data_IF_232942708252
#
_entry.id   IF_232942708252
#
_cell.length_a   1.000
_cell.length_b   1.000
_cell.length_c   1.000
_cell.angle_alpha   90.00
_cell.angle_beta   90.00
_cell.angle_gamma   90.00
#
_symmetry.space_group_name_H-M   'P 1'
#
loop_
_entity.id
_entity.type
_entity.pdbx_description
1 polymer ?
#
# COMPACT_ATOMS: atom_id res chain seq x y z
N UNK A 1 17.15 -5.47 15.65
CA UNK A 1 16.60 -6.21 16.81
C UNK A 1 15.90 -5.46 18.13
N UNK A 2 16.16 -4.73 18.96
CA UNK A 2 15.07 -4.06 20.28
C UNK A 2 14.11 -2.94 19.15
N UNK A 3 14.59 -2.36 18.50
CA UNK A 3 13.51 -1.94 17.83
C UNK A 3 12.65 -1.95 16.90
N UNK A 4 13.22 -3.07 15.66
CA UNK A 4 12.69 -3.80 14.95
C UNK A 4 11.29 -4.32 15.36
N UNK A 5 11.96 -5.42 16.99
CA UNK A 5 10.78 -6.26 17.66
C UNK A 5 9.86 -5.13 18.07
N UNK A 6 10.17 -4.33 18.63
CA UNK A 6 9.30 -2.79 19.11
C UNK A 6 8.49 -2.49 18.11
N UNK A 7 9.09 -2.38 17.34
CA UNK A 7 8.24 -1.97 15.55
C UNK A 7 7.33 -3.17 14.92
N UNK A 8 7.20 -3.86 15.59
CA UNK A 8 6.25 -5.78 14.73
C UNK A 8 5.56 -5.63 16.02
N UNK A 9 5.80 -5.22 17.13
CA UNK A 9 4.73 -5.51 18.28
C UNK A 9 3.50 -4.67 17.90
N UNK A 10 4.37 -3.49 17.75
CA UNK A 10 3.16 -2.09 17.39
C UNK A 10 2.26 -2.49 16.16
N UNK A 11 3.10 -3.01 15.28
CA UNK A 11 2.53 -3.27 13.86
C UNK A 11 1.30 -4.36 14.35
N UNK A 12 1.53 -5.24 14.84
CA UNK A 12 0.65 -6.42 14.92
C UNK A 12 -0.16 -6.09 16.49
N UNK A 13 -0.59 -4.44 17.01
CA UNK A 13 -1.28 -4.54 18.06
C UNK A 13 -2.86 -4.50 17.11
N UNK A 14 -3.77 -5.05 17.82
CA UNK A 14 -5.40 -4.58 17.81
C UNK A 14 -5.31 -3.01 17.16
N UNK A 15 -5.24 -2.24 17.76
CA UNK A 15 -5.26 -0.86 17.69
C UNK A 15 -4.99 -0.44 16.74
N UNK A 16 -3.59 -0.78 16.21
CA UNK A 16 -3.18 -0.68 14.98
C UNK A 16 -3.54 -0.96 13.63
N UNK A 17 -3.97 -2.37 13.97
CA UNK A 17 -4.77 -3.12 12.58
C UNK A 17 -6.37 -2.13 12.50
N UNK A 18 -6.72 -2.16 13.51
CA UNK A 18 -7.95 -1.21 13.21
C UNK A 18 -7.96 0.19 12.48
N UNK A 19 -7.09 0.71 13.03
CA UNK A 19 -6.20 1.82 12.67
C UNK A 19 -6.17 1.96 10.95
N UNK A 20 -5.19 1.06 10.20
CA UNK A 20 -5.29 0.40 9.18
C UNK A 20 -6.84 -0.14 8.31
N UNK A 21 -7.28 -0.65 8.98
CA UNK A 21 -8.89 -0.78 8.33
C UNK A 21 -9.55 0.57 7.93
N UNK A 22 -9.22 1.12 9.06
CA UNK A 22 -9.99 2.92 8.80
C UNK A 22 -9.39 3.66 7.74
N UNK A 23 -8.20 3.63 7.40
CA UNK A 23 -7.21 3.87 6.37
C UNK A 23 -7.82 3.39 4.72
N UNK A 24 -7.85 2.16 4.99
CA UNK A 24 -8.65 1.58 3.39
C UNK A 24 -9.88 2.16 3.43
N UNK A 25 -11.11 2.02 4.22
CA UNK A 25 -12.56 1.84 3.99
C UNK A 25 -12.75 3.56 3.96
N UNK A 26 -11.43 4.75 4.62
CA UNK A 26 -12.05 6.05 4.17
C UNK A 26 -11.62 6.32 3.13
N UNK A 27 -10.32 5.70 2.22
CA UNK A 27 -9.89 5.75 0.94
C UNK A 27 -10.68 5.47 0.32
N UNK A 28 -11.72 4.30 0.33
CA UNK A 28 -12.49 3.96 -0.51
C UNK A 28 -13.53 4.28 -0.44
N UNK A 29 -13.83 5.37 0.66
CA UNK A 29 -15.27 6.10 0.42
C UNK A 29 -15.32 7.35 -0.08
N UNK A 30 -13.94 8.15 0.57
CA UNK A 30 -13.70 9.79 -0.17
C UNK A 30 -13.28 9.42 -1.66
N UNK A 31 -12.21 8.54 -1.84
CA UNK A 31 -11.85 8.58 -3.27
C UNK A 31 -12.63 7.67 -4.51
N UNK A 32 -12.96 6.27 -3.92
CA UNK A 32 -13.75 5.72 -4.82
C UNK A 32 -15.27 6.20 -4.90
N UNK A 33 -16.06 6.53 -3.96
CA UNK A 33 -17.04 6.64 -3.56
C UNK A 33 -18.37 5.38 -3.26
N UNK A 34 -17.53 4.11 -2.58
CA UNK A 34 -18.19 3.04 -2.76
C UNK A 34 -17.65 2.81 -1.13
N UNK A 35 -18.71 2.78 -0.88
CA UNK A 35 -19.10 2.09 1.03
C UNK A 35 -19.84 0.80 1.17
N UNK A 36 -19.36 0.19 2.22
CA UNK A 36 -20.02 -0.47 2.61
C UNK A 36 -20.69 -0.91 4.18
N UNK A 37 -21.27 -1.74 4.66
CA UNK A 37 -21.55 -1.44 6.23
C UNK A 37 -20.15 -2.22 7.02
N UNK A 38 -19.59 -2.60 6.82
CA UNK A 38 -18.49 -3.26 7.15
C UNK A 38 -17.23 -1.82 7.15
N UNK A 39 -16.94 -1.20 5.74
CA UNK A 39 -16.31 0.21 6.05
C UNK A 39 -17.19 0.72 7.10
N UNK A 40 -18.56 1.21 6.92
CA UNK A 40 -18.74 2.21 8.48
C UNK A 40 -18.22 1.75 9.23
N UNK A 41 -18.70 0.26 9.95
CA UNK A 41 -17.89 0.08 11.10
C UNK A 41 -16.17 0.54 11.39
N UNK A 42 -15.72 0.12 10.25
CA UNK A 42 -14.33 0.94 10.47
C UNK A 42 -14.50 1.80 10.74
N UNK A 43 -14.71 2.82 9.96
CA UNK A 43 -14.72 4.21 10.08
C UNK A 43 -15.30 4.75 11.55
N UNK A 44 -16.42 4.43 12.16
CA UNK A 44 -16.72 4.25 13.02
C UNK A 44 -16.25 4.10 14.64
N UNK A 45 -15.43 3.54 14.51
CA UNK A 45 -14.71 2.55 15.05
C UNK A 45 -13.40 3.90 16.33
N UNK A 46 -13.34 4.99 15.64
CA UNK A 46 -12.44 5.89 16.52
C UNK A 46 -12.04 6.77 15.51
N UNK A 47 -11.64 8.20 16.37
CA UNK A 47 -10.92 9.63 15.51
C UNK A 47 -9.39 9.27 15.04
N UNK A 48 -8.10 8.52 15.52
CA UNK A 48 -7.14 8.74 15.15
C UNK A 48 -7.07 8.43 13.10
N UNK A 49 -6.41 9.34 12.47
CA UNK A 49 -6.01 8.87 11.25
C UNK A 49 -4.74 8.44 11.23
N UNK A 50 -4.53 7.46 9.65
CA UNK A 50 -3.16 7.35 9.83
C UNK A 50 -2.74 8.50 8.49
N UNK A 51 -1.70 8.90 8.34
CA UNK A 51 -1.04 9.74 8.29
C UNK A 51 -0.47 9.57 6.30
N UNK A 52 -0.48 7.65 6.32
CA UNK A 52 -0.14 7.87 4.59
C UNK A 52 -0.18 6.07 4.79
N UNK A 53 0.23 5.13 3.92
CA UNK A 53 0.24 4.32 3.49
C UNK A 53 1.29 3.50 4.04
N UNK A 54 0.75 2.04 4.38
CA UNK A 54 1.01 1.32 4.94
C UNK A 54 1.45 -0.28 4.35
N UNK A 55 1.73 -0.38 3.73
CA UNK A 55 1.53 -1.56 1.90
C UNK A 55 1.97 -2.94 2.97
N UNK A 56 2.75 -3.04 3.70
CA UNK A 56 3.00 -3.79 4.39
C UNK A 56 2.02 -4.40 5.44
N UNK A 57 1.69 -3.55 6.58
CA UNK A 57 0.39 -4.02 7.33
C UNK A 57 -0.69 -3.77 6.63
N UNK A 58 -1.46 -3.14 5.78
CA UNK A 58 -2.55 -3.21 5.21
C UNK A 58 -2.60 -4.42 4.14
N UNK A 59 -1.36 -4.80 3.35
CA UNK A 59 -1.64 -6.21 2.61
C UNK A 59 -1.91 -7.65 3.47
N UNK A 60 -1.34 -7.71 5.19
CA UNK A 60 -1.65 -8.38 5.96
C UNK A 60 -2.88 -8.38 6.50
N UNK A 61 -3.86 -7.65 6.26
CA UNK A 61 -5.53 -7.62 6.69
C UNK A 61 -6.09 -7.88 5.26
N UNK A 62 -5.87 -8.85 4.38
CA UNK A 62 -6.38 -9.95 3.74
C UNK A 62 -5.95 -11.29 3.73
N UNK A 63 -5.36 -12.09 4.22
CA UNK A 63 -5.39 -12.79 5.31
C UNK A 63 -6.07 -13.67 6.10
N UNK A 64 -6.46 -14.39 6.67
CA UNK A 64 -6.79 -14.87 7.63
C UNK A 64 -8.32 -15.11 8.31
N UNK A 65 -9.26 -14.54 9.04
CA UNK A 65 -10.34 -14.80 9.74
C UNK A 65 -10.51 -13.38 9.81
N UNK A 66 -12.04 -12.67 9.21
CA UNK A 66 -12.38 -11.42 9.18
C UNK A 66 -11.34 -10.99 8.24
N UNK A 67 -10.50 -11.58 7.26
CA UNK A 67 -9.72 -10.32 6.34
C UNK A 67 -10.78 -9.79 5.36
N UNK A 68 -9.99 -8.74 4.88
CA UNK A 68 -10.96 -7.64 3.90
C UNK A 68 -11.01 -8.60 2.37
N UNK A 69 -11.80 -8.22 1.78
CA UNK A 69 -11.86 -8.82 0.53
C UNK A 69 -12.04 -8.04 -0.87
N UNK A 70 -11.73 -6.91 -0.27
CA UNK A 70 -11.83 -5.46 -1.30
C UNK A 70 -10.03 -5.48 -2.23
N UNK A 71 -9.95 -6.53 -3.01
CA UNK A 71 -8.58 -6.45 -3.05
C UNK A 71 -8.43 -5.69 -4.54
N UNK A 72 -9.89 -5.27 -5.11
CA UNK A 72 -9.63 -4.03 -6.41
C UNK A 72 -9.31 -2.51 -5.51
N UNK A 73 -10.12 -2.33 -3.80
CA UNK A 73 -9.23 -1.27 -3.15
C UNK A 73 -7.90 -1.12 -3.13
N UNK A 74 -7.46 -2.17 -3.04
CA UNK A 74 -6.03 -2.17 -2.25
C UNK A 74 -4.91 -2.35 -3.33
N UNK A 75 -5.61 -2.78 -4.81
CA UNK A 75 -4.93 -2.70 -5.78
C UNK A 75 -4.67 -1.37 -6.73
N UNK A 76 -5.36 -0.61 -6.27
CA UNK A 76 -6.08 1.05 -7.07
C UNK A 76 -4.84 1.86 -5.85
N UNK A 77 -5.08 1.18 -4.63
CA UNK A 77 -4.43 2.06 -3.83
C UNK A 77 -2.91 2.02 -3.65
N UNK A 78 -2.37 1.08 -3.63
CA UNK A 78 -0.73 0.33 -4.00
C UNK A 78 -0.09 0.08 -5.18
N UNK A 79 -1.18 -0.10 -6.31
CA UNK A 79 -0.61 -0.93 -7.39
C UNK A 79 -0.76 -1.76 -7.51
N UNK A 80 -0.41 -2.59 -6.54
CA UNK A 80 -0.34 -4.00 -6.72
C UNK A 80 -1.01 -5.25 -6.09
N UNK A 81 -1.75 -6.41 -6.24
CA UNK A 81 -2.69 -7.10 -5.11
C UNK A 81 -1.47 -7.50 -3.80
N UNK A 82 -2.28 -7.24 -2.68
CA UNK A 82 -2.44 -7.85 -1.44
C UNK A 82 -0.95 -8.65 -1.20
N UNK A 83 -1.28 -9.93 -2.16
CA UNK A 83 -0.59 -11.01 -2.08
C UNK A 83 0.92 -11.11 -2.87
N UNK A 84 1.16 -9.63 -3.81
CA UNK A 84 2.49 -9.52 -4.07
C UNK A 84 2.87 -8.81 -3.06
N UNK A 85 2.43 -7.61 -2.31
CA UNK A 85 2.71 -7.05 -1.37
C UNK A 85 3.18 -7.60 -0.13
N UNK A 86 2.77 -8.47 -0.03
CA UNK A 86 3.32 -9.45 1.28
C UNK A 86 4.34 -10.24 1.22
N UNK A 87 4.99 -10.90 -0.24
CA UNK A 87 6.49 -10.98 -0.25
C UNK A 87 7.08 -10.14 -0.70
N UNK A 88 7.05 -8.57 -0.91
CA UNK A 88 8.35 -7.76 -1.48
C UNK A 88 9.43 -7.67 -0.10
N UNK A 89 10.42 -7.68 -0.42
CA UNK A 89 11.44 -7.93 0.69
C UNK A 89 12.41 -6.57 0.31
N UNK A 90 12.06 -5.08 -0.43
CA UNK A 90 12.61 -4.55 -0.75
C UNK A 90 12.25 -3.17 -0.18
N UNK A 91 12.79 -2.52 0.77
CA UNK A 91 12.35 -1.11 1.91
C UNK A 91 12.14 0.10 0.65
N UNK A 92 12.42 -0.17 -0.66
CA UNK A 92 12.72 1.06 -1.88
C UNK A 92 11.33 0.79 -1.94
N UNK A 93 11.25 0.16 -3.00
CA UNK A 93 9.79 -0.93 -3.56
C UNK A 93 8.30 -0.39 -2.23
N UNK A 94 9.12 -0.89 -1.16
CA UNK A 94 7.68 -0.55 -0.29
C UNK A 94 7.60 0.88 0.15
N UNK A 95 8.23 1.71 0.39
CA UNK A 95 8.06 3.37 0.46
C UNK A 95 8.08 4.10 -0.90
N UNK A 96 7.93 3.24 -2.23
CA UNK A 96 7.11 3.71 -2.94
C UNK A 96 5.68 3.74 -3.24
N UNK A 97 5.66 2.47 -2.73
CA UNK A 97 3.85 2.36 -2.57
C UNK A 97 3.48 3.41 -1.45
N UNK A 98 4.09 3.06 -0.65
CA UNK A 98 3.23 3.99 0.61
C UNK A 98 3.01 5.77 0.39
N UNK A 99 4.36 5.56 -0.18
CA UNK A 99 4.08 7.26 -0.94
C UNK A 99 3.12 7.39 -1.93
N UNK A 100 3.03 6.80 -3.09
CA UNK A 100 1.74 6.33 -4.04
C UNK A 100 0.35 6.52 -2.93
N UNK A 101 0.37 5.66 -2.11
CA UNK A 101 -0.99 5.32 -1.00
C UNK A 101 -0.96 6.70 -0.35
N UNK A 102 -0.27 7.34 0.13
CA UNK A 102 -0.08 8.97 0.93
C UNK A 102 -0.72 9.65 0.55
N UNK A 103 -0.17 9.57 -1.04
CA UNK A 103 -0.78 11.28 -2.31
C UNK A 103 -1.72 10.70 -2.96
N UNK A 104 -2.32 9.41 -2.56
CA UNK A 104 -4.10 8.70 -3.61
C UNK A 104 -4.75 9.13 -2.66
N UNK A 105 -4.71 8.84 -1.12
CA UNK A 105 -5.70 9.15 -0.10
C UNK A 105 -5.57 10.55 0.28
N UNK A 106 -4.66 11.39 -0.03
CA UNK A 106 -5.03 12.48 0.77
C UNK A 106 -5.81 13.73 0.08
N UNK A 107 -6.32 14.29 1.03
CA UNK A 107 -7.39 15.69 0.39
C UNK A 107 -6.62 17.10 0.06
N UNK A 108 -5.23 17.16 1.02
CA UNK A 108 -4.75 17.75 1.08
C UNK A 108 -3.28 18.05 -0.52
N UNK A 109 -2.92 16.76 -0.58
CA UNK A 109 -1.34 17.01 -1.56
C UNK A 109 -2.20 15.71 -2.58
N UNK A 110 -2.00 16.22 -3.83
CA UNK A 110 -1.86 15.75 -5.09
C UNK A 110 -0.47 15.35 -5.48
N UNK A 111 -0.13 14.54 -6.35
CA UNK A 111 0.94 14.23 -7.24
C UNK A 111 1.02 14.42 -8.44
N UNK A 112 1.99 14.74 -8.84
CA UNK A 112 2.29 15.42 -10.54
C UNK A 112 1.68 14.12 -11.44
N UNK A 113 1.14 14.69 -12.20
CA UNK A 113 0.84 13.99 -13.44
C UNK A 113 2.28 12.50 -14.32
N UNK A 114 3.52 13.30 -13.85
CA UNK A 114 4.58 12.44 -14.07
C UNK A 114 4.91 11.68 -12.90
N UNK A 115 4.54 12.11 -12.04
CA UNK A 115 4.58 10.58 -10.72
C UNK A 115 3.80 9.57 -10.98
N UNK A 116 2.56 10.08 -11.39
CA UNK A 116 1.08 8.84 -11.71
C UNK A 116 1.71 8.23 -12.45
N UNK A 117 2.35 8.31 -13.94
CA UNK A 117 2.81 7.85 -15.53
C UNK A 117 4.07 7.27 -14.79
N UNK A 118 4.82 7.66 -13.66
CA UNK A 118 5.96 6.31 -13.83
C UNK A 118 5.76 5.44 -12.95
N UNK A 119 4.72 5.92 -11.83
CA UNK A 119 4.30 4.64 -11.25
C UNK A 119 3.36 3.52 -11.59
N UNK A 120 2.41 3.71 -12.69
CA UNK A 120 1.90 3.09 -13.69
C UNK A 120 3.11 2.52 -14.47
N UNK A 121 3.65 2.70 -15.07
CA UNK A 121 5.31 2.09 -15.89
C UNK A 121 6.11 1.14 -14.83
N UNK A 122 6.29 1.72 -13.64
CA UNK A 122 6.71 0.83 -12.86
C UNK A 122 5.81 -0.53 -12.23
N UNK A 123 4.79 0.12 -12.12
CA UNK A 123 3.52 -1.43 -12.00
C UNK A 123 3.78 -2.02 -13.34
N UNK A 124 3.53 -1.75 -13.96
CA UNK A 124 3.10 -2.38 -15.73
C UNK A 124 4.72 -3.22 -15.76
N UNK A 125 5.57 -3.16 -15.86
CA UNK A 125 6.91 -3.18 -15.78
C UNK A 125 6.94 -4.48 -15.01
N UNK A 126 7.09 -4.51 -13.65
CA UNK A 126 6.96 -5.35 -12.62
C UNK A 126 6.03 -6.28 -12.39
N UNK A 127 4.63 -6.26 -12.90
CA UNK A 127 4.01 -7.07 -13.27
C UNK A 127 4.56 -8.27 -14.70
N UNK A 128 4.27 -7.69 -15.72
CA UNK A 128 4.92 -8.06 -16.51
C UNK A 128 6.87 -8.86 -16.31
N UNK A 129 7.16 -8.40 -15.62
CA UNK A 129 8.36 -9.43 -15.07
C UNK A 129 8.11 -10.45 -14.03
N UNK A 130 7.20 -10.86 -13.93
CA UNK A 130 6.22 -11.61 -12.74
C UNK A 130 6.69 -11.37 -11.61
N UNK A 131 6.65 -10.36 -11.12
CA UNK A 131 6.95 -9.49 -10.30
C UNK A 131 9.07 -10.19 -9.48
N UNK A 132 9.69 -10.08 -10.32
CA UNK A 132 10.80 -10.50 -10.17
C UNK A 132 10.91 -9.59 -8.73
N UNK A 133 11.57 -9.56 -8.00
CA UNK A 133 12.07 -9.54 -6.79
C UNK A 133 13.75 -8.98 -6.54
N UNK A 134 14.33 -9.70 -7.60
CA UNK A 134 15.80 -8.96 -8.04
C UNK A 134 16.26 -8.53 -9.10
N UNK A 135 15.05 -7.53 -9.44
CA UNK A 135 15.78 -6.04 -10.35
C UNK A 135 16.70 -5.07 -9.46
N UNK A 136 16.67 -4.88 -8.42
CA UNK A 136 17.61 -4.15 -7.75
C UNK A 136 19.09 -4.48 -7.83
N UNK A 137 19.03 -5.99 -8.38
CA UNK A 137 21.01 -6.35 -8.40
C UNK A 137 21.38 -5.91 -9.53
N UNK A 138 20.18 -5.63 -10.44
CA UNK A 138 20.80 -5.83 -11.75
C UNK A 138 20.08 -4.95 -12.80
N UNK A 139 20.51 -3.59 -12.97
CA UNK A 139 20.82 -2.11 -13.87
C UNK A 139 19.97 -2.45 -15.27
N UNK A 140 20.44 -3.53 -15.94
CA UNK A 140 20.14 -3.99 -17.10
C UNK A 140 18.39 -4.26 -16.91
N UNK A 141 17.76 -4.29 -16.26
CA UNK A 141 16.37 -4.99 -16.00
C UNK A 141 15.39 -3.99 -16.86
N UNK A 142 14.32 -4.11 -17.24
CA UNK A 142 13.41 -2.77 -17.09
C UNK A 142 12.69 -2.22 -16.30
N UNK A 143 12.46 -3.39 -15.04
CA UNK A 143 12.05 -3.01 -13.89
C UNK A 143 12.69 -2.14 -13.06
N UNK A 144 14.40 -2.16 -13.01
CA UNK A 144 15.45 -1.29 -12.33
C UNK A 144 15.14 0.19 -13.16
N UNK A 145 14.88 -0.06 -14.84
CA UNK A 145 14.94 1.52 -15.36
C UNK A 145 13.71 2.02 -14.97
N UNK A 146 12.91 1.44 -14.94
CA UNK A 146 11.27 2.12 -14.50
C UNK A 146 11.03 2.68 -12.77
N UNK A 147 12.22 1.81 -12.00
CA UNK A 147 12.05 2.04 -10.68
C UNK A 147 13.17 3.73 -10.55
N UNK A 148 14.08 3.75 -11.26
CA UNK A 148 15.41 4.37 -11.30
C UNK A 148 14.69 5.91 -12.06
N UNK A 149 13.95 5.90 -12.78
CA UNK A 149 13.77 7.04 -13.33
C UNK A 149 12.66 8.01 -12.65
N UNK A 150 12.49 7.64 -11.42
CA UNK A 150 11.68 8.47 -10.41
C UNK A 150 12.77 9.75 -9.37
N UNK A 151 14.00 9.21 -9.73
CA UNK A 151 15.32 10.43 -9.42
C UNK A 151 16.46 10.75 -10.26
#
# INVERSE_FOLDING_TARGET
>A
ELEEEVGDLASSSVGYKQLRHRFLSTFKRDKLGIITDRDQDYIGGGNVSAHGGDAVVDSQLYKGIGSRDDFATFKRLYGFPPQVVQVLTHPETINLLNCHAAVRASNFKNGSDKFYKLFKEFVEVFEDSDYNQGYLSDETKSVTKAYQAFF
#
